data_IF_717090875051
#
_entry.id   IF_717090875051
#
_cell.length_a   1.000
_cell.length_b   1.000
_cell.length_c   1.000
_cell.angle_alpha   90.00
_cell.angle_beta   90.00
_cell.angle_gamma   90.00
#
_symmetry.space_group_name_H-M   'P 1'
#
loop_
_entity.id
_entity.type
_entity.pdbx_description
1 polymer ?
#
# COMPACT_ATOMS: atom_id res chain seq x y z
N UNK A 1 8.09 -6.29 24.35
CA UNK A 1 8.11 -4.74 24.37
C UNK A 1 7.21 -4.62 23.57
N UNK A 2 6.31 -3.37 23.94
CA UNK A 2 5.26 -3.11 23.38
C UNK A 2 4.57 -3.45 21.98
N UNK A 3 3.54 -3.74 21.71
CA UNK A 3 2.50 -3.79 20.39
C UNK A 3 1.84 -2.79 20.22
N UNK A 4 2.17 -1.62 19.56
CA UNK A 4 1.38 -0.37 19.60
C UNK A 4 1.18 0.64 18.06
N UNK A 5 1.09 -0.12 17.25
CA UNK A 5 0.63 0.38 15.82
C UNK A 5 -0.47 0.40 15.42
N UNK A 6 -1.46 0.60 16.59
CA UNK A 6 -2.78 0.37 16.28
C UNK A 6 -3.44 1.88 15.70
N UNK A 7 -4.16 1.78 14.89
CA UNK A 7 -5.13 2.86 14.26
C UNK A 7 -5.31 4.49 15.31
N UNK A 8 -4.73 5.59 14.57
CA UNK A 8 -4.94 6.71 16.13
C UNK A 8 -5.85 6.43 16.82
N UNK A 9 -6.18 7.13 17.76
CA UNK A 9 -7.13 7.41 18.62
C UNK A 9 -8.56 8.38 17.83
N UNK A 10 -9.51 7.23 17.37
CA UNK A 10 -10.38 8.02 16.78
C UNK A 10 -11.16 9.90 17.10
N UNK A 11 -10.21 10.92 16.68
CA UNK A 11 -10.99 11.77 15.79
C UNK A 11 -11.76 11.29 15.60
N UNK A 12 -13.31 11.97 15.70
CA UNK A 12 -14.64 11.50 15.07
C UNK A 12 -14.17 11.02 13.59
N UNK A 13 -14.60 9.76 13.42
CA UNK A 13 -14.63 9.03 11.82
C UNK A 13 -15.52 10.03 11.27
N UNK A 14 -14.85 10.73 10.11
CA UNK A 14 -14.85 11.54 9.23
C UNK A 14 -15.76 10.93 7.98
N UNK A 15 -17.36 10.74 8.15
CA UNK A 15 -18.09 10.18 7.60
C UNK A 15 -18.78 10.90 6.62
N UNK A 16 -18.33 12.38 5.76
CA UNK A 16 -18.26 13.37 4.72
C UNK A 16 -17.30 12.93 3.52
N UNK A 17 -17.26 12.28 2.59
CA UNK A 17 -16.74 12.30 1.58
C UNK A 17 -16.26 13.53 1.37
N UNK A 18 -16.54 14.96 1.10
CA UNK A 18 -15.46 15.91 0.88
C UNK A 18 -14.54 16.40 2.11
N UNK A 19 -15.04 16.01 3.15
CA UNK A 19 -14.28 16.59 4.61
C UNK A 19 -13.23 15.45 4.75
N UNK A 20 -13.31 14.24 3.85
CA UNK A 20 -12.86 13.21 3.59
C UNK A 20 -10.73 14.12 2.38
N UNK A 21 -11.90 14.71 1.81
CA UNK A 21 -11.10 14.42 0.73
C UNK A 21 -10.37 15.61 0.96
N UNK A 22 -10.39 16.76 1.64
CA UNK A 22 -9.73 17.86 2.17
C UNK A 22 -8.93 17.41 3.38
N UNK A 23 -9.01 16.17 4.02
CA UNK A 23 -8.20 15.80 5.03
C UNK A 23 -7.32 14.79 4.31
N UNK A 24 -7.60 13.83 2.96
CA UNK A 24 -6.42 13.71 2.55
C UNK A 24 -5.77 14.42 1.49
N UNK A 25 -5.77 15.38 1.34
CA UNK A 25 -4.95 16.50 0.64
C UNK A 25 -4.49 17.36 1.58
N UNK A 26 -4.81 17.75 2.71
CA UNK A 26 -4.33 18.28 3.81
C UNK A 26 -3.22 17.61 3.97
N UNK A 27 -3.06 16.07 4.16
CA UNK A 27 -1.89 15.66 4.61
C UNK A 27 -0.88 15.14 3.48
N UNK A 28 -1.03 14.99 2.39
CA UNK A 28 -0.63 15.19 1.12
C UNK A 28 0.59 16.85 1.42
N UNK A 29 -0.30 17.70 1.37
CA UNK A 29 0.25 19.08 1.35
C UNK A 29 1.45 18.87 2.36
N UNK A 30 1.22 18.61 3.64
CA UNK A 30 2.05 18.35 4.68
C UNK A 30 3.34 17.52 3.86
N UNK A 31 3.60 16.53 3.70
CA UNK A 31 4.30 15.95 2.89
C UNK A 31 5.13 16.41 1.90
N UNK A 32 4.42 16.86 0.78
CA UNK A 32 5.22 18.08 -0.68
C UNK A 32 5.32 19.04 -0.50
N UNK A 33 4.85 19.72 0.00
CA UNK A 33 4.96 21.46 0.36
C UNK A 33 6.19 21.50 0.91
N UNK A 34 7.01 22.44 0.36
CA UNK A 34 8.92 22.63 1.15
C UNK A 34 8.31 23.84 2.07
N UNK A 35 7.33 24.06 2.19
CA UNK A 35 6.82 25.53 3.42
C UNK A 35 6.46 24.62 4.78
N UNK A 36 6.13 23.26 4.40
CA UNK A 36 5.14 22.66 5.70
C UNK A 36 6.08 21.62 6.10
N UNK A 37 7.50 20.92 5.66
CA UNK A 37 7.87 19.96 5.28
C UNK A 37 9.23 20.19 7.17
N UNK A 38 9.18 19.03 7.38
CA UNK A 38 9.88 19.04 8.52
C UNK A 38 10.84 18.44 8.79
N UNK A 39 12.43 18.98 9.19
CA UNK A 39 13.39 17.96 9.37
C UNK A 39 13.21 17.38 10.46
N UNK A 40 12.13 17.39 11.32
CA UNK A 40 12.40 16.17 12.73
C UNK A 40 11.76 14.87 11.99
N UNK A 41 12.85 14.24 12.20
CA UNK A 41 12.11 12.67 11.65
C UNK A 41 11.29 12.15 12.00
N UNK A 42 10.82 12.18 13.85
CA UNK A 42 9.33 11.97 14.08
C UNK A 42 8.40 12.09 13.45
N UNK A 43 8.91 13.80 13.51
CA UNK A 43 7.07 14.16 12.59
C UNK A 43 7.08 14.01 11.55
N UNK A 44 7.68 14.24 10.54
CA UNK A 44 7.75 13.45 9.46
C UNK A 44 7.69 12.02 9.17
N UNK A 45 7.77 11.27 9.89
CA UNK A 45 7.54 9.32 10.20
C UNK A 45 6.16 9.79 10.43
N UNK A 46 5.41 10.10 11.81
CA UNK A 46 4.04 10.58 11.92
C UNK A 46 2.77 10.55 10.91
N UNK A 47 3.60 11.98 10.26
CA UNK A 47 2.98 12.64 8.95
C UNK A 47 2.80 11.32 8.07
N UNK A 48 3.83 10.72 7.72
CA UNK A 48 3.48 9.55 6.70
C UNK A 48 2.77 8.83 6.61
N UNK A 49 2.30 8.05 8.58
CA UNK A 49 1.35 7.41 8.65
C UNK A 49 0.15 7.61 9.07
N UNK A 50 -0.45 9.20 9.38
CA UNK A 50 -0.92 9.56 9.42
C UNK A 50 -2.23 9.85 7.62
N UNK A 51 -0.90 9.94 7.10
CA UNK A 51 -1.18 10.40 5.32
C UNK A 51 -1.67 8.85 4.91
N UNK A 52 -0.53 7.94 5.36
CA UNK A 52 -0.95 6.16 4.84
C UNK A 52 -2.41 6.16 5.37
N UNK A 53 -3.09 6.11 7.14
CA UNK A 53 -4.27 6.15 7.62
C UNK A 53 -5.51 6.96 6.56
N UNK A 54 -5.23 7.72 6.76
CA UNK A 54 -5.96 8.85 5.79
C UNK A 54 -6.85 7.67 4.65
N UNK A 55 -5.83 7.32 3.86
CA UNK A 55 -5.71 6.91 2.31
C UNK A 55 -6.81 5.71 2.65
N UNK A 56 -6.34 4.66 4.00
CA UNK A 56 -7.64 3.66 4.11
C UNK A 56 -8.84 3.96 4.55
N UNK A 57 -9.25 5.32 5.05
CA UNK A 57 -10.56 5.64 5.38
C UNK A 57 -11.12 5.60 3.87
N UNK A 58 -10.42 6.71 3.23
CA UNK A 58 -10.61 7.14 1.87
C UNK A 58 -11.40 5.95 1.30
N UNK A 59 -11.06 4.93 0.92
CA UNK A 59 -11.53 3.28 0.49
C UNK A 59 -13.46 3.49 0.87
N UNK A 60 -13.53 3.36 1.91
CA UNK A 60 -15.39 3.71 2.57
C UNK A 60 -16.32 4.56 2.12
N UNK A 61 -15.67 5.98 1.07
CA UNK A 61 -16.42 7.18 1.17
C UNK A 61 -16.47 7.64 -0.40
N UNK A 62 -15.26 7.49 -1.22
CA UNK A 62 -15.15 7.79 -2.24
C UNK A 62 -15.45 6.84 -3.39
N UNK A 63 -16.29 6.16 -3.77
CA UNK A 63 -15.97 5.27 -5.22
C UNK A 63 -15.53 6.13 -6.39
N UNK A 64 -15.76 7.35 -6.20
CA UNK A 64 -15.92 8.08 -7.65
C UNK A 64 -15.21 8.92 -8.28
N UNK A 65 -13.84 9.03 -7.12
CA UNK A 65 -12.63 10.01 -7.42
C UNK A 65 -11.88 8.46 -7.60
N UNK A 66 -11.21 8.43 -9.17
CA UNK A 66 -9.79 7.93 -9.30
C UNK A 66 -8.47 8.18 -8.67
N UNK A 67 -8.12 7.34 -7.52
CA UNK A 67 -6.94 7.54 -7.03
C UNK A 67 -5.74 7.98 -7.60
N UNK A 68 -5.39 7.42 -8.47
CA UNK A 68 -4.77 7.97 -9.66
C UNK A 68 -4.54 9.25 -10.31
N UNK A 69 -5.72 9.93 -10.28
CA UNK A 69 -5.87 11.58 -10.40
C UNK A 69 -5.56 12.12 -8.98
N UNK A 70 -5.93 11.68 -8.16
CA UNK A 70 -5.47 12.53 -7.10
C UNK A 70 -4.20 12.88 -6.67
N UNK A 71 -3.76 13.91 -6.00
CA UNK A 71 -4.77 15.17 -5.84
C UNK A 71 -5.18 15.66 -7.22
N UNK A 72 -6.83 16.24 -6.43
CA UNK A 72 -7.56 16.88 -7.74
C UNK A 72 -6.62 17.98 -7.99
N UNK A 73 -5.63 18.85 -8.62
CA UNK A 73 -5.29 19.80 -9.15
C UNK A 73 -6.24 20.81 -9.94
N UNK A 74 -7.11 21.65 -9.76
CA UNK A 74 -7.00 22.47 -10.99
C UNK A 74 -6.31 22.56 -11.95
N UNK A 75 -7.10 22.00 -13.83
CA UNK A 75 -6.33 21.36 -14.11
C UNK A 75 -5.06 22.75 -14.64
N UNK A 76 -3.93 21.76 -15.35
CA UNK A 76 -2.97 22.07 -15.49
C UNK A 76 -1.54 21.86 -14.91
N UNK A 77 -0.46 21.36 -15.05
CA UNK A 77 0.67 21.17 -14.97
C UNK A 77 0.93 20.90 -13.08
N UNK A 78 0.22 19.78 -12.54
CA UNK A 78 0.95 18.88 -11.44
C UNK A 78 1.87 18.25 -11.16
N UNK A 79 3.15 18.42 -10.97
CA UNK A 79 4.29 17.83 -10.92
C UNK A 79 4.00 16.93 -9.76
N UNK A 80 2.93 16.82 -8.88
CA UNK A 80 3.00 16.09 -7.71
C UNK A 80 2.00 14.72 -8.11
N UNK A 81 3.20 14.05 -7.26
CA UNK A 81 2.48 12.55 -7.64
C UNK A 81 0.96 12.49 -7.09
N UNK A 82 0.50 11.37 -7.47
CA UNK A 82 -0.75 11.13 -7.29
C UNK A 82 -0.72 10.21 -5.53
N UNK A 83 -1.77 10.52 -5.12
CA UNK A 83 -2.36 9.68 -3.49
C UNK A 83 -1.46 8.45 -3.66
N UNK A 84 -1.82 7.83 -4.52
CA UNK A 84 -1.34 5.99 -4.53
C UNK A 84 0.33 6.19 -4.94
N UNK A 85 0.67 7.64 -6.05
CA UNK A 85 1.69 7.50 -6.42
C UNK A 85 2.75 7.79 -5.03
N UNK A 86 2.16 8.49 -4.30
CA UNK A 86 2.89 9.11 -3.04
C UNK A 86 2.88 8.30 -1.88
N UNK A 87 1.94 7.41 -1.79
CA UNK A 87 1.94 5.68 -0.87
C UNK A 87 3.09 4.80 -1.34
N UNK A 88 3.35 4.38 -2.66
CA UNK A 88 4.49 3.86 -3.32
C UNK A 88 5.85 4.52 -3.18
N UNK A 89 5.76 6.30 -3.30
CA UNK A 89 6.78 6.66 -2.69
C UNK A 89 6.98 6.32 -1.10
N UNK A 90 6.15 6.75 -0.54
CA UNK A 90 6.55 6.53 0.75
C UNK A 90 7.22 4.83 1.24
N UNK A 91 6.49 4.36 0.42
CA UNK A 91 7.30 2.74 0.71
C UNK A 91 8.65 2.61 0.13
N UNK A 92 8.89 3.42 -0.59
CA UNK A 92 10.14 3.46 -1.14
C UNK A 92 11.57 4.17 -0.88
N UNK A 93 10.84 5.22 -0.04
CA UNK A 93 11.75 6.09 0.43
C UNK A 93 12.16 5.66 2.27
N UNK A 94 11.27 5.72 2.68
CA UNK A 94 11.04 5.70 4.19
C UNK A 94 11.95 4.11 5.04
N UNK A 95 12.63 4.25 6.16
CA UNK A 95 13.47 3.06 6.94
C UNK A 95 12.45 3.15 7.82
N UNK A 96 11.48 3.80 8.32
CA UNK A 96 10.82 3.26 8.97
C UNK A 96 9.45 1.85 9.15
N UNK A 97 9.79 0.68 9.82
CA UNK A 97 8.43 -0.43 9.64
C UNK A 97 7.21 -0.33 10.00
N UNK A 98 7.11 1.02 10.77
CA UNK A 98 5.61 1.76 10.91
C UNK A 98 5.10 2.39 9.82
N UNK A 99 6.02 2.96 9.08
CA UNK A 99 5.28 3.28 7.58
C UNK A 99 4.66 2.64 6.36
N UNK A 100 6.13 1.25 6.22
CA UNK A 100 5.89 0.64 5.53
C UNK A 100 4.53 -0.15 6.24
N UNK A 101 4.40 -0.25 7.05
CA UNK A 101 3.12 -0.99 7.42
C UNK A 101 2.00 -0.40 7.30
N UNK A 102 1.50 0.84 7.35
CA UNK A 102 0.75 1.60 7.62
C UNK A 102 0.18 2.14 6.02
N UNK A 103 1.66 1.62 5.03
CA UNK A 103 1.36 2.15 3.60
C UNK A 103 1.24 1.19 2.86
N UNK A 104 1.03 -0.08 3.42
CA UNK A 104 0.65 -1.74 2.92
C UNK A 104 -0.28 -2.40 3.60
N UNK A 105 -0.56 -2.09 4.65
CA UNK A 105 -2.33 -2.17 5.03
C UNK A 105 -3.21 -1.06 4.01
N UNK A 106 -2.63 0.38 3.87
CA UNK A 106 -3.82 0.95 3.18
C UNK A 106 -3.57 1.00 1.91
N UNK A 107 -2.75 0.41 1.63
CA UNK A 107 -2.52 -0.33 0.24
C UNK A 107 -3.66 -1.53 0.25
N UNK A 108 -3.86 -2.40 0.66
CA UNK A 108 -3.92 -3.73 1.12
C UNK A 108 -6.37 -2.82 1.40
N UNK A 109 -6.40 -1.73 1.77
CA UNK A 109 -7.30 -1.80 1.87
C UNK A 109 -7.90 -0.69 0.60
N UNK A 110 -7.12 -0.60 -0.10
CA UNK A 110 -7.66 0.29 -1.41
C UNK A 110 -7.89 -0.59 -2.65
N UNK A 111 -6.97 -1.96 -2.31
CA UNK A 111 -7.02 -3.09 -3.66
C UNK A 111 -8.03 -3.60 -3.76
N UNK A 112 -8.99 -3.51 -3.13
CA UNK A 112 -10.46 -4.05 -3.25
C UNK A 112 -11.10 -3.24 -4.84
N UNK A 113 -10.73 -2.42 -4.93
CA UNK A 113 -11.14 -1.25 -5.63
C UNK A 113 -10.36 -1.77 -7.11
N UNK A 114 -11.63 -1.93 -8.13
CA UNK A 114 -10.93 -2.32 -9.22
C UNK A 114 -9.75 -1.05 -9.88
N UNK A 115 -10.01 0.28 -9.54
CA UNK A 115 -9.46 1.27 -10.76
C UNK A 115 -7.99 1.00 -9.98
N UNK A 116 -8.12 0.80 -8.56
CA UNK A 116 -6.65 0.97 -7.81
C UNK A 116 -5.92 -0.48 -8.30
N UNK A 117 -6.51 -1.84 -8.46
CA UNK A 117 -5.78 -2.89 -9.03
C UNK A 117 -5.14 -2.67 -10.29
N UNK A 118 -6.14 -2.03 -11.08
CA UNK A 118 -5.76 -1.52 -12.42
C UNK A 118 -4.60 -0.46 -12.62
N UNK A 119 -4.29 0.48 -11.49
CA UNK A 119 -3.69 1.33 -11.20
C UNK A 119 -2.29 0.77 -10.72
N UNK A 120 -1.97 -0.37 -9.84
CA UNK A 120 -1.14 -1.02 -9.37
C UNK A 120 -0.77 -1.84 -10.55
N UNK A 121 -0.94 -2.32 -11.37
CA UNK A 121 -0.58 -3.64 -12.31
C UNK A 121 -0.10 -3.36 -13.97
N UNK A 122 -0.83 -2.67 -14.18
CA UNK A 122 -1.06 -1.81 -16.13
C UNK A 122 0.03 -0.41 -16.14
N UNK A 123 0.14 0.41 -14.70
CA UNK A 123 0.51 1.55 -14.91
C UNK A 123 1.70 1.66 -15.44
N UNK A 124 2.31 2.05 -17.12
CA UNK A 124 3.55 1.73 -17.95
C UNK A 124 4.74 2.77 -17.38
N UNK A 125 4.63 3.69 -16.70
CA UNK A 125 5.39 4.72 -16.12
C UNK A 125 5.39 5.37 -14.83
N UNK A 126 6.11 6.28 -14.15
CA UNK A 126 6.27 6.76 -13.06
C UNK A 126 6.17 5.72 -11.39
N UNK A 127 6.29 6.08 -10.59
CA UNK A 127 6.35 5.67 -9.50
C UNK A 127 5.83 4.45 -9.29
N UNK A 128 4.26 4.03 -9.55
CA UNK A 128 3.41 2.68 -9.92
C UNK A 128 3.78 1.76 -11.04
N UNK A 129 5.19 2.10 -11.66
CA UNK A 129 5.58 1.01 -12.33
C UNK A 129 6.11 0.18 -11.63
N UNK A 130 7.01 0.60 -10.59
CA UNK A 130 7.83 -0.55 -9.93
C UNK A 130 7.20 -1.07 -8.96
N UNK A 131 5.94 -0.72 -8.61
CA UNK A 131 4.80 -0.76 -6.93
C UNK A 131 5.11 -2.74 -6.65
N UNK A 132 5.18 -3.44 -7.99
CA UNK A 132 5.17 -5.00 -7.34
C UNK A 132 6.63 -5.30 -7.33
N UNK A 133 7.27 -4.70 -7.72
CA UNK A 133 8.93 -5.42 -7.34
C UNK A 133 8.86 -4.66 -6.20
N UNK A 134 8.76 -3.73 -5.66
CA UNK A 134 8.98 -3.11 -4.10
C UNK A 134 8.08 -3.72 -3.23
N UNK A 135 6.63 -4.14 -3.70
CA UNK A 135 6.19 -5.16 -3.03
C UNK A 135 6.80 -6.48 -2.80
N UNK A 136 7.72 -7.16 -3.80
CA UNK A 136 7.73 -8.42 -3.66
C UNK A 136 9.46 -8.00 -2.91
N UNK A 137 10.19 -6.87 -2.97
CA UNK A 137 11.39 -6.70 -1.64
C UNK A 137 11.23 -6.01 -0.65
N UNK A 138 9.73 -5.83 -0.31
CA UNK A 138 9.22 -5.40 1.13
C UNK A 138 9.44 -6.84 1.52
N UNK A 139 8.68 -7.37 0.68
CA UNK A 139 7.90 -9.06 1.30
C UNK A 139 9.27 -9.34 1.98
N UNK A 140 10.11 -9.76 1.27
CA UNK A 140 11.63 -10.26 1.28
C UNK A 140 12.52 -9.32 2.40
N UNK A 141 12.46 -8.19 2.91
CA UNK A 141 13.32 -7.88 3.55
C UNK A 141 12.64 -7.32 5.49
N UNK A 142 11.05 -7.93 4.78
CA UNK A 142 10.71 -7.54 6.85
C UNK A 142 10.84 -8.28 7.32
N UNK A 143 10.71 -7.89 8.54
CA UNK A 143 10.51 -8.93 9.67
C UNK A 143 9.22 -8.44 10.22
N UNK A 144 8.06 -7.85 9.70
CA UNK A 144 6.99 -7.74 10.44
C UNK A 144 5.75 -8.40 10.10
N UNK A 145 5.17 -8.90 11.20
CA UNK A 145 4.04 -9.48 10.90
C UNK A 145 2.95 -9.38 9.78
N UNK A 146 2.62 -7.76 10.31
CA UNK A 146 1.56 -6.64 9.57
C UNK A 146 2.02 -6.45 8.66
N UNK A 147 3.61 -6.50 7.97
CA UNK A 147 3.55 -5.76 6.37
C UNK A 147 3.27 -7.02 5.57
N UNK A 148 3.78 -8.40 6.13
CA UNK A 148 4.11 -9.43 5.40
C UNK A 148 2.25 -9.79 5.34
N UNK A 149 1.58 -9.79 5.77
CA UNK A 149 -0.11 -10.11 5.73
C UNK A 149 -0.54 -8.98 4.82
N UNK A 150 0.20 -7.76 5.16
CA UNK A 150 -0.89 -6.46 4.34
C UNK A 150 0.07 -6.83 2.86
N UNK A 151 1.01 -7.50 2.62
CA UNK A 151 1.60 -7.53 0.89
C UNK A 151 0.50 -8.93 0.29
N UNK A 152 0.64 -10.11 1.53
CA UNK A 152 -0.31 -10.53 0.83
C UNK A 152 -1.60 -10.85 0.61
N UNK A 153 -2.37 -9.75 1.62
CA UNK A 153 -3.80 -9.43 0.80
C UNK A 153 -3.95 -8.17 0.07
N UNK A 154 -2.85 -7.27 -0.46
CA UNK A 154 -2.57 -6.58 -1.66
C UNK A 154 -2.36 -7.77 -2.87
N UNK A 155 -2.07 -9.09 -2.97
CA UNK A 155 -1.52 -9.63 -3.75
C UNK A 155 -2.84 -10.65 -3.91
N UNK A 156 -3.24 -10.80 -2.90
CA UNK A 156 -5.03 -11.63 -2.67
C UNK A 156 -5.89 -10.39 -3.68
N UNK A 157 -5.82 -9.67 -3.37
CA UNK A 157 -6.56 -8.91 -4.22
C UNK A 157 -6.76 -8.91 -5.63
N UNK A 158 -5.01 -8.54 -6.08
CA UNK A 158 -4.86 -8.64 -7.09
C UNK A 158 -5.17 -9.58 -7.96
N UNK A 159 -4.97 -10.76 -7.63
CA UNK A 159 -5.14 -11.86 -8.20
C UNK A 159 -6.91 -11.79 -8.91
N UNK A 160 -7.58 -11.50 -8.27
CA UNK A 160 -8.76 -11.45 -8.50
C UNK A 160 -8.95 -10.88 -10.22
N UNK A 161 -8.11 -10.04 -10.74
CA UNK A 161 -8.10 -9.70 -11.98
C UNK A 161 -7.72 -10.48 -12.88
N UNK A 162 -7.43 -10.74 -14.37
CA UNK A 162 -6.22 -11.77 -15.06
C UNK A 162 -5.07 -10.57 -15.03
N UNK A 163 -4.98 -9.28 -15.52
CA UNK A 163 -4.15 -8.32 -15.20
C UNK A 163 -3.28 -8.73 -14.22
N UNK A 164 -3.79 -8.51 -13.05
CA UNK A 164 -3.27 -9.04 -11.45
C UNK A 164 -2.69 -10.24 -11.44
N UNK A 165 -2.83 -11.36 -11.97
CA UNK A 165 -2.60 -12.56 -11.68
C UNK A 165 -1.27 -12.49 -12.85
N UNK A 166 -1.34 -12.18 -14.18
CA UNK A 166 -0.40 -12.35 -15.00
C UNK A 166 1.01 -11.22 -14.80
N UNK A 167 0.56 -10.45 -14.05
CA UNK A 167 2.00 -9.75 -13.52
C UNK A 167 2.21 -10.19 -11.99
N UNK A 168 1.80 -10.53 -11.40
CA UNK A 168 2.23 -11.60 -10.10
C UNK A 168 2.89 -12.79 -10.77
N UNK A 169 3.16 -13.13 -11.57
CA UNK A 169 3.32 -14.58 -12.03
C UNK A 169 4.73 -13.78 -12.95
N UNK A 170 4.74 -13.03 -13.43
CA UNK A 170 5.77 -12.69 -14.46
C UNK A 170 6.76 -12.24 -13.39
N UNK A 171 6.61 -11.53 -11.58
CA UNK A 171 7.54 -11.13 -10.98
C UNK A 171 7.64 -12.54 -10.15
N UNK A 172 7.80 -13.41 -10.35
CA UNK A 172 7.27 -14.99 -9.51
C UNK A 172 7.14 -14.51 -8.31
N UNK A 173 6.11 -14.01 -7.79
CA UNK A 173 5.69 -13.81 -6.49
C UNK A 173 5.40 -15.04 -5.85
N UNK A 174 4.99 -15.86 -6.04
CA UNK A 174 4.67 -17.19 -5.52
C UNK A 174 6.08 -17.86 -5.23
N UNK A 175 7.25 -17.36 -6.13
CA UNK A 175 8.37 -17.72 -5.82
C UNK A 175 9.27 -17.15 -3.86
N UNK A 176 8.77 -15.82 -4.02
CA UNK A 176 9.00 -15.11 -3.18
C UNK A 176 8.56 -15.33 -1.85
N UNK A 177 6.82 -15.69 -1.84
CA UNK A 177 6.41 -16.40 -1.15
C UNK A 177 6.92 -17.51 -0.64
N UNK A 178 7.51 -18.45 -1.61
CA UNK A 178 8.54 -19.92 -0.78
C UNK A 178 9.84 -19.39 0.27
N UNK A 179 10.65 -18.19 -0.66
CA UNK A 179 11.48 -18.13 -0.21
C UNK A 179 11.23 -16.95 1.64
N UNK A 180 10.15 -16.62 2.06
CA UNK A 180 9.81 -16.22 2.39
C UNK A 180 9.41 -17.14 3.79
N UNK A 181 8.64 -17.94 3.67
CA UNK A 181 8.43 -19.58 4.44
C UNK A 181 9.52 -20.15 5.08
N UNK A 182 11.10 -19.92 4.26
CA UNK A 182 11.89 -20.71 4.29
C UNK A 182 12.91 -20.25 5.09
N UNK A 183 12.72 -19.07 5.57
CA UNK A 183 13.19 -18.01 6.68
C UNK A 183 13.42 -18.17 8.22
N UNK A 184 14.19 -19.10 8.94
CA UNK A 184 13.97 -19.67 10.15
C UNK A 184 13.65 -18.80 10.97
N UNK A 185 14.01 -17.65 10.97
CA UNK A 185 14.11 -16.30 11.97
C UNK A 185 12.63 -15.84 12.03
N UNK A 186 11.84 -16.05 11.06
CA UNK A 186 10.46 -15.59 11.51
C UNK A 186 9.31 -16.68 12.36
N UNK A 187 8.66 -16.28 13.21
CA UNK A 187 7.69 -16.68 13.87
C UNK A 187 6.24 -16.96 12.61
N UNK A 188 6.05 -18.62 12.79
CA UNK A 188 5.33 -19.50 12.12
C UNK A 188 3.68 -18.92 12.48
N UNK A 189 3.01 -18.11 11.72
CA UNK A 189 1.59 -17.94 11.71
C UNK A 189 0.69 -18.68 11.02
N UNK A 190 -0.16 -19.68 11.23
CA UNK A 190 -1.55 -20.29 10.55
C UNK A 190 -2.40 -19.47 10.45
N UNK A 191 -2.75 -18.19 10.33
CA UNK A 191 -3.46 -17.30 9.35
C UNK A 191 -2.46 -16.94 8.36
N UNK A 192 -1.18 -16.79 8.08
CA UNK A 192 -0.71 -15.80 6.97
C UNK A 192 -0.21 -17.00 6.20
N UNK A 193 0.28 -18.28 6.98
CA UNK A 193 0.08 -19.71 6.03
C UNK A 193 -0.62 -20.06 4.96
N UNK A 194 -2.02 -20.10 5.17
CA UNK A 194 -3.41 -20.17 4.83
C UNK A 194 -3.41 -19.09 3.65
N UNK A 195 -3.73 -17.84 3.74
CA UNK A 195 -3.57 -17.10 2.58
C UNK A 195 -1.95 -17.27 1.54
N UNK A 196 -0.56 -17.74 2.18
CA UNK A 196 0.14 -17.66 1.46
C UNK A 196 0.39 -19.36 0.42
N UNK A 197 -0.77 -20.49 0.99
CA UNK A 197 -1.09 -21.50 0.08
C UNK A 197 -2.22 -21.02 -0.61
N UNK A 198 -2.93 -20.50 -0.49
CA UNK A 198 -3.67 -19.78 -1.14
C UNK A 198 -3.46 -19.42 -2.55
N UNK A 199 -2.66 -18.60 -2.67
CA UNK A 199 -1.97 -17.15 -3.17
C UNK A 199 -0.70 -18.28 -4.15
N UNK A 200 -0.22 -19.21 -3.57
CA UNK A 200 0.75 -20.00 -4.58
C UNK A 200 -0.18 -21.41 -4.96
N UNK A 201 -1.13 -21.27 -4.67
CA UNK A 201 -2.21 -22.18 -5.77
C UNK A 201 -2.44 -21.52 -6.90
N UNK A 202 -3.01 -20.21 -6.69
CA UNK A 202 -3.35 -19.46 -8.06
C UNK A 202 -2.37 -18.92 -8.33
N UNK A 203 -1.06 -18.78 -8.22
CA UNK A 203 -0.14 -17.99 -9.15
C UNK A 203 0.77 -19.21 -9.76
N UNK A 204 0.56 -20.79 -9.07
CA UNK A 204 0.99 -21.63 -10.23
C UNK A 204 0.39 -21.50 -11.90
N UNK A 205 1.36 -21.80 -12.69
CA UNK A 205 0.75 -22.09 -14.00
C UNK A 205 -0.24 -23.25 -13.96
N UNK A 206 -1.32 -23.21 -14.69
CA UNK A 206 -1.98 -24.45 -14.63
C UNK A 206 -1.43 -25.20 -15.70
N UNK A 207 -1.21 -26.06 -15.75
CA UNK A 207 -0.78 -27.27 -16.77
C UNK A 207 -2.01 -27.75 -17.80
N UNK A 208 -2.10 -27.46 -18.54
CA UNK A 208 -3.51 -27.64 -19.26
C UNK A 208 -2.63 -29.03 -20.08
#
# INVERSE_FOLDING_TARGET
MGVSGGPPNRKAMLTNPAQLRKYVQRCMRKLLEKSLMTDDPKIQEQREIDFAWAMAEWRTFDPTSPMKAFPPGDGTNSKDPSALELLIILLKRSSSSDVHYACCASIAYLAVRPDVRSALVETPSGPLMESLDLMVRRLEATDSPGVRYALCAIASELCKGEAGLIRLRDINFAQALERLRQKKSLPKDPALEMIIDHLVQELRPRIA
#
